data_IF_359327976806
#
_entry.id   IF_359327976806
#
_cell.length_a   1.000
_cell.length_b   1.000
_cell.length_c   1.000
_cell.angle_alpha   90.00
_cell.angle_beta   90.00
_cell.angle_gamma   90.00
#
_symmetry.space_group_name_H-M   'P 1'
#
loop_
_entity.id
_entity.type
_entity.pdbx_description
1 polymer ?
#
# COMPACT_ATOMS: atom_id res chain seq x y z
N UNK A 1 6.90 -5.12 -23.68
CA UNK A 1 5.87 -4.09 -23.80
C UNK A 1 4.94 -4.82 -22.46
N UNK A 2 4.94 -3.89 -21.83
CA UNK A 2 4.01 -3.82 -20.64
C UNK A 2 2.53 -3.84 -21.22
N UNK A 3 1.64 -4.42 -20.24
CA UNK A 3 0.41 -4.25 -20.56
C UNK A 3 -0.57 -3.07 -20.04
N UNK A 4 0.41 -2.54 -19.34
CA UNK A 4 0.46 -1.14 -18.83
C UNK A 4 0.01 -0.18 -19.18
N UNK A 5 -1.18 1.14 -18.89
CA UNK A 5 -1.26 2.50 -19.38
C UNK A 5 0.10 3.29 -19.80
N UNK A 6 0.76 3.34 -20.72
CA UNK A 6 1.76 4.34 -21.46
C UNK A 6 1.86 5.89 -20.32
N UNK A 7 2.44 6.13 -19.29
CA UNK A 7 2.40 7.19 -18.41
C UNK A 7 2.72 8.66 -19.59
N UNK A 8 3.30 8.57 -20.91
CA UNK A 8 3.29 9.78 -21.57
C UNK A 8 1.85 9.93 -22.26
N UNK A 9 1.08 8.76 -22.75
CA UNK A 9 -0.02 9.30 -23.86
C UNK A 9 -0.66 8.96 -22.91
N UNK A 10 -0.90 8.32 -21.46
CA UNK A 10 -2.08 8.11 -20.73
C UNK A 10 -1.84 8.79 -19.36
N UNK A 11 -1.49 9.74 -19.44
CA UNK A 11 -0.93 10.51 -17.59
C UNK A 11 -2.44 10.72 -16.86
N UNK A 12 -3.08 10.48 -17.65
CA UNK A 12 -4.09 10.22 -16.08
C UNK A 12 -4.47 9.06 -15.13
N UNK A 13 -3.69 7.99 -15.69
CA UNK A 13 -3.77 6.76 -14.79
C UNK A 13 -2.49 7.07 -13.59
N UNK A 14 -1.98 8.25 -13.84
CA UNK A 14 -0.40 8.45 -12.72
C UNK A 14 -0.41 9.65 -12.08
N UNK A 15 -1.48 10.33 -12.58
CA UNK A 15 -1.88 12.04 -11.99
C UNK A 15 -2.30 11.93 -10.66
N UNK A 16 -1.27 12.49 -9.66
CA UNK A 16 -1.46 12.40 -8.15
C UNK A 16 -1.34 11.18 -7.86
N UNK A 17 -0.58 10.25 -8.13
CA UNK A 17 -1.16 8.50 -7.26
C UNK A 17 -0.12 8.63 -6.22
N UNK A 18 1.30 9.66 -6.02
CA UNK A 18 1.46 9.65 -5.06
C UNK A 18 1.20 10.40 -3.67
N UNK A 19 0.01 11.12 -3.94
CA UNK A 19 -0.66 12.13 -2.98
C UNK A 19 -1.40 11.16 -2.44
N UNK A 20 -2.50 10.53 -3.31
CA UNK A 20 -2.96 9.70 -3.58
C UNK A 20 -2.86 8.22 -2.14
N UNK A 21 -1.55 7.76 -2.30
CA UNK A 21 -1.11 7.25 -1.75
C UNK A 21 -0.59 7.62 -0.26
N UNK A 22 -0.67 8.65 0.06
CA UNK A 22 -0.12 9.21 1.20
C UNK A 22 -1.34 9.22 2.33
N UNK A 23 -2.70 9.65 1.29
CA UNK A 23 -3.58 9.93 2.34
C UNK A 23 -4.83 8.60 2.18
N UNK A 24 -4.52 7.66 1.44
CA UNK A 24 -4.78 6.11 1.26
C UNK A 24 -3.78 6.02 2.44
N UNK A 25 -2.87 5.73 3.24
CA UNK A 25 -1.96 6.01 3.75
C UNK A 25 -2.29 6.08 5.37
N UNK A 26 -2.46 7.36 5.14
CA UNK A 26 -3.35 8.00 6.78
C UNK A 26 -4.55 7.48 7.07
N UNK A 27 -5.53 6.89 6.41
CA UNK A 27 -7.01 6.32 6.20
C UNK A 27 -6.22 4.94 6.75
N UNK A 28 -5.60 4.16 5.91
CA UNK A 28 -5.25 2.75 6.51
C UNK A 28 -4.78 2.70 7.96
N UNK A 29 -3.68 4.13 8.60
CA UNK A 29 -3.36 4.05 9.40
C UNK A 29 -4.51 4.10 10.89
N UNK A 30 -5.43 4.87 10.36
CA UNK A 30 -6.47 5.22 10.99
C UNK A 30 -7.43 3.74 11.49
N UNK A 31 -7.65 3.20 10.28
CA UNK A 31 -8.31 2.15 10.15
C UNK A 31 -7.83 1.24 10.87
N UNK A 32 -6.20 0.67 11.16
CA UNK A 32 -5.75 -0.03 11.73
C UNK A 32 -5.28 0.33 13.22
N UNK A 33 -5.33 1.57 13.72
CA UNK A 33 -5.37 2.07 14.89
C UNK A 33 -6.46 2.02 15.39
N UNK A 34 -7.46 1.77 15.13
CA UNK A 34 -8.93 1.50 15.40
C UNK A 34 -9.39 -0.21 16.07
N UNK A 35 -8.69 -1.01 15.31
CA UNK A 35 -8.31 -2.11 15.02
C UNK A 35 -7.69 -2.66 16.34
N UNK A 36 -6.26 -2.08 16.43
CA UNK A 36 -5.61 -2.14 17.43
C UNK A 36 -6.54 -1.54 18.51
N UNK A 37 -6.85 -0.87 18.85
CA UNK A 37 -8.04 -0.08 20.09
C UNK A 37 -8.71 -1.11 20.46
N UNK A 38 -9.46 -1.66 19.68
CA UNK A 38 -10.32 -2.69 19.53
C UNK A 38 -10.00 -3.71 20.59
N UNK A 39 -8.96 -4.42 19.78
CA UNK A 39 -8.25 -5.70 20.68
C UNK A 39 -7.73 -5.28 21.71
N UNK A 40 -7.04 -4.17 22.11
CA UNK A 40 -6.81 -4.09 23.62
C UNK A 40 -8.13 -3.59 24.28
N UNK A 41 -8.77 -3.34 23.63
CA UNK A 41 -10.29 -3.37 24.78
C UNK A 41 -10.63 -4.52 24.92
N UNK A 42 -11.02 -5.21 24.07
CA UNK A 42 -10.98 -6.76 24.37
C UNK A 42 -9.99 -7.80 24.79
N UNK A 43 -8.97 -7.45 25.33
CA UNK A 43 -7.83 -7.61 26.66
C UNK A 43 -7.88 -7.48 27.51
N UNK A 44 -8.49 -6.44 28.26
CA UNK A 44 -9.08 -5.81 29.28
C UNK A 44 -7.51 -5.05 29.29
N UNK A 45 -7.01 -3.96 28.27
CA UNK A 45 -6.66 -3.28 27.95
C UNK A 45 -4.53 -4.16 27.70
N UNK A 46 -4.14 -4.84 27.98
CA UNK A 46 -3.15 -5.73 27.87
C UNK A 46 -2.54 -5.15 26.20
N UNK A 47 -3.36 -5.17 25.50
CA UNK A 47 -3.29 -5.40 24.09
C UNK A 47 -2.17 -3.51 23.97
N UNK A 48 -2.70 -2.97 25.01
CA UNK A 48 -1.88 -1.17 25.15
C UNK A 48 -0.07 -1.28 25.15
N UNK A 49 -0.15 -2.38 25.79
CA UNK A 49 1.51 -2.63 26.40
C UNK A 49 2.14 -3.08 25.12
N UNK A 50 1.38 -4.15 24.20
CA UNK A 50 2.22 -4.26 22.76
C UNK A 50 1.76 -3.81 21.67
N UNK A 51 0.88 -2.47 21.63
CA UNK A 51 0.71 -1.84 20.85
C UNK A 51 1.83 -1.76 19.32
N UNK A 52 3.26 -1.75 19.17
CA UNK A 52 3.88 -2.03 17.92
C UNK A 52 3.96 -3.19 17.31
N UNK A 53 3.77 -4.10 18.31
CA UNK A 53 3.33 -5.73 17.59
C UNK A 53 2.44 -5.81 17.30
N UNK A 54 1.00 -5.30 17.78
CA UNK A 54 -0.39 -5.51 17.50
C UNK A 54 -0.77 -4.47 16.28
N UNK A 55 -0.03 -2.94 16.10
CA UNK A 55 0.15 -2.17 14.76
C UNK A 55 0.61 -2.98 13.24
N UNK A 56 1.92 -3.65 13.76
CA UNK A 56 2.29 -4.32 12.76
C UNK A 56 1.83 -5.52 12.32
N UNK A 57 1.25 -6.48 13.34
CA UNK A 57 0.32 -7.82 12.68
C UNK A 57 -0.44 -7.22 12.09
N UNK A 58 -1.63 -6.81 12.94
CA UNK A 58 -2.81 -6.11 12.69
C UNK A 58 -2.85 -5.75 11.26
N UNK A 59 -2.07 -4.43 11.05
CA UNK A 59 -1.67 -3.82 10.10
C UNK A 59 -1.39 -4.89 9.01
N UNK A 60 -0.45 -5.27 9.06
CA UNK A 60 0.01 -6.59 7.77
C UNK A 60 -0.91 -7.56 7.82
N UNK A 61 -1.91 -8.47 8.40
CA UNK A 61 -2.60 -8.70 8.21
C UNK A 61 -4.07 -7.61 7.29
N UNK A 62 -4.34 -7.04 7.69
CA UNK A 62 -5.56 -6.08 7.07
C UNK A 62 -4.76 -5.97 5.62
N UNK A 63 -3.51 -5.03 5.23
CA UNK A 63 -3.24 -4.75 3.98
C UNK A 63 -2.72 -6.01 2.74
N UNK A 64 -2.49 -7.46 3.69
CA UNK A 64 -2.47 -8.81 2.66
C UNK A 64 -4.05 -8.97 2.47
N UNK A 65 -4.49 -9.00 2.96
CA UNK A 65 -5.99 -9.51 3.16
C UNK A 65 -6.56 -8.38 2.20
N UNK A 66 -6.48 -7.08 2.21
CA UNK A 66 -7.17 -6.11 0.99
C UNK A 66 -6.39 -6.17 0.09
N UNK A 67 -5.49 -5.91 -0.16
CA UNK A 67 -4.63 -6.25 -1.70
C UNK A 67 -5.07 -7.26 -2.28
N UNK A 68 -5.10 -8.84 -1.68
CA UNK A 68 -5.39 -9.87 -2.27
C UNK A 68 -6.60 -10.38 -3.00
N UNK A 69 -7.72 -9.25 -2.30
CA UNK A 69 -9.00 -9.46 -2.87
C UNK A 69 -9.26 -8.64 -3.91
N UNK A 70 -9.13 -6.96 -3.41
CA UNK A 70 -9.09 -5.89 -4.24
C UNK A 70 -8.21 -5.46 -4.97
N UNK A 71 -6.89 -5.81 -5.05
CA UNK A 71 -5.69 -4.94 -5.17
C UNK A 71 -5.48 -4.08 -4.84
N UNK A 72 -6.33 -3.42 -3.60
CA UNK A 72 -6.27 -1.85 -2.97
C UNK A 72 -6.51 -2.17 -1.73
N UNK A 73 -6.02 -1.55 -0.81
CA UNK A 73 -6.41 -1.44 0.53
C UNK A 73 -7.56 -0.50 0.75
N UNK A 74 -8.67 -0.33 1.65
CA UNK A 74 -9.41 0.63 1.79
C UNK A 74 -9.47 2.14 1.75
N UNK A 75 -8.07 2.59 2.85
CA UNK A 75 -8.03 3.41 2.21
C UNK A 75 -7.16 4.04 0.77
N UNK A 76 -7.05 3.29 -0.36
CA UNK A 76 -6.96 2.81 -1.74
C UNK A 76 -7.87 3.00 -2.52
N UNK A 77 -8.80 2.33 -1.85
CA UNK A 77 -10.15 2.41 -2.78
C UNK A 77 -10.90 3.59 -2.61
N UNK A 78 -10.57 4.13 -0.96
CA UNK A 78 -11.25 5.70 -1.19
C UNK A 78 -10.80 6.74 -1.79
N UNK A 79 -9.48 6.83 -1.93
CA UNK A 79 -8.61 7.59 -3.25
C UNK A 79 -8.49 7.29 -4.47
N UNK A 80 -9.15 6.17 -4.75
CA UNK A 80 -9.45 5.78 -6.39
C UNK A 80 -8.47 4.86 -6.87
N UNK A 81 -7.66 4.30 -6.40
CA UNK A 81 -6.48 3.81 -6.74
C UNK A 81 -6.33 2.84 -6.18
N UNK A 82 -5.78 1.75 -7.17
CA UNK A 82 -5.64 0.48 -7.28
C UNK A 82 -3.77 -0.37 -7.73
N UNK A 83 -3.44 -1.36 -7.29
CA UNK A 83 -1.97 -1.57 -7.35
C UNK A 83 -2.63 -2.82 -8.77
N UNK A 84 -1.41 -2.59 -9.52
CA UNK A 84 -1.63 -3.79 -10.60
C UNK A 84 -0.13 -4.29 -10.73
N UNK A 85 0.47 -5.61 -11.79
CA UNK A 85 1.11 -5.85 -12.00
C UNK A 85 1.75 -5.05 -13.46
N UNK A 86 3.17 -5.77 -13.64
CA UNK A 86 3.67 -4.91 -15.12
C UNK A 86 2.10 -5.48 -16.55
N UNK A 87 2.12 -6.75 -16.23
CA UNK A 87 1.29 -7.29 -16.56
C UNK A 87 -0.56 -6.90 -16.80
N UNK A 88 -0.33 -5.82 -15.85
CA UNK A 88 -2.13 -5.30 -15.69
C UNK A 88 -2.75 -5.75 -14.75
N UNK A 89 -2.60 -7.33 -14.10
CA UNK A 89 -3.07 -8.30 -13.26
C UNK A 89 -3.43 -7.27 -11.90
N UNK A 90 -4.52 -8.02 -11.44
CA UNK A 90 -4.55 -7.70 -9.91
C UNK A 90 -3.60 -8.43 -9.32
N UNK A 91 -3.34 -7.77 -7.87
CA UNK A 91 -2.82 -8.80 -6.82
C UNK A 91 -3.23 -9.87 -6.79
N UNK A 92 -2.81 -11.31 -7.06
CA UNK A 92 -2.95 -12.50 -5.98
C UNK A 92 -2.02 -12.69 -4.55
N UNK A 93 -2.91 -13.38 -3.80
CA UNK A 93 -2.14 -13.13 -2.31
C UNK A 93 -0.69 -13.71 -2.65
N UNK A 94 0.09 -13.70 -2.91
CA UNK A 94 1.72 -14.03 -3.20
C UNK A 94 2.16 -12.61 -3.03
N UNK A 95 1.71 -11.91 -4.36
CA UNK A 95 2.12 -10.01 -4.86
C UNK A 95 1.31 -9.72 -3.10
N UNK A 96 0.18 -9.86 -3.01
CA UNK A 96 -0.01 -8.79 -1.82
C UNK A 96 0.86 -9.28 -0.57
N UNK A 97 0.90 -10.32 0.00
CA UNK A 97 2.18 -10.68 1.04
C UNK A 97 3.54 -10.23 0.80
N UNK A 98 4.08 -10.31 -0.86
CA UNK A 98 5.30 -9.86 -1.14
C UNK A 98 5.59 -8.19 -1.01
N UNK A 99 4.48 -7.36 -1.22
CA UNK A 99 4.19 -6.21 -1.29
C UNK A 99 4.42 -5.52 0.17
N UNK A 100 3.28 -5.84 0.86
CA UNK A 100 3.33 -5.80 2.28
C UNK A 100 4.65 -6.26 2.79
N UNK A 101 5.31 -6.59 3.10
CA UNK A 101 6.46 -7.29 3.39
C UNK A 101 7.60 -6.58 3.17
N UNK A 102 7.39 -6.10 1.82
CA UNK A 102 8.57 -4.96 1.25
C UNK A 102 8.45 -3.51 1.98
N UNK A 103 7.02 -3.35 1.96
CA UNK A 103 6.66 -2.31 2.83
C UNK A 103 6.93 -1.89 4.26
N UNK A 104 6.84 -2.98 4.77
CA UNK A 104 6.95 -3.68 6.34
C UNK A 104 8.91 -3.31 6.12
N UNK A 105 9.66 -3.92 5.50
CA UNK A 105 10.55 -3.61 5.76
C UNK A 105 11.64 -2.22 5.18
N UNK A 106 10.28 -1.74 4.40
CA UNK A 106 11.02 -0.19 4.29
C UNK A 106 10.68 0.74 5.51
N UNK A 107 9.31 0.56 6.23
CA UNK A 107 8.77 0.85 7.45
C UNK A 107 10.05 0.78 8.63
N UNK A 108 10.65 -0.43 8.42
CA UNK A 108 11.36 -0.60 9.61
C UNK A 108 13.34 -0.26 9.47
N UNK A 109 13.18 0.20 8.13
CA UNK A 109 14.79 0.92 7.71
C UNK A 109 14.25 2.79 7.25
N UNK A 110 13.87 3.44 8.26
CA UNK A 110 13.50 4.49 7.32
C UNK A 110 14.66 5.40 6.33
N UNK A 111 15.60 4.83 6.02
CA UNK A 111 16.30 5.20 4.68
C UNK A 111 15.72 4.43 3.58
N UNK A 112 15.21 3.36 3.29
CA UNK A 112 14.70 2.65 2.56
C UNK A 112 12.91 2.97 2.30
N UNK A 113 12.67 4.02 3.32
CA UNK A 113 11.16 4.91 3.26
C UNK A 113 11.57 5.78 2.66
N UNK A 114 12.84 6.70 2.89
CA UNK A 114 13.13 7.79 2.17
C UNK A 114 12.95 7.88 0.78
N UNK A 115 13.77 6.31 0.15
CA UNK A 115 14.29 6.42 -0.92
C UNK A 115 13.03 6.13 -1.89
N UNK A 116 12.12 5.21 -1.35
CA UNK A 116 10.81 4.77 -1.88
C UNK A 116 9.99 6.03 -1.78
N UNK A 117 9.97 7.22 -1.27
CA UNK A 117 9.35 8.65 -1.23
C UNK A 117 10.23 9.30 -2.51
N UNK A 118 10.91 9.33 -2.70
CA UNK A 118 12.23 10.03 -3.83
C UNK A 118 11.92 9.26 -5.06
N UNK A 119 11.27 8.07 -5.12
CA UNK A 119 11.12 7.13 -6.05
C UNK A 119 9.65 7.61 -6.86
N UNK A 120 8.76 7.45 -5.71
CA UNK A 120 7.09 7.92 -6.37
C UNK A 120 7.20 9.27 -6.55
N UNK A 121 7.96 10.40 -6.25
CA UNK A 121 7.86 11.48 -6.57
C UNK A 121 8.47 12.15 -7.91
N UNK A 122 9.60 10.80 -8.44
CA UNK A 122 10.36 11.52 -9.48
C UNK A 122 10.10 10.28 -10.80
N UNK A 123 10.00 8.80 -10.52
CA UNK A 123 8.98 8.00 -11.34
C UNK A 123 7.99 8.40 -12.23
N UNK A 124 8.06 7.99 -13.88
CA UNK A 124 6.84 8.59 -14.17
C UNK A 124 5.46 7.75 -13.87
N UNK A 125 5.92 6.30 -13.61
CA UNK A 125 4.83 5.81 -12.80
C UNK A 125 4.70 5.56 -11.58
N UNK A 126 5.00 6.59 -10.67
CA UNK A 126 4.66 6.90 -9.20
C UNK A 126 5.07 6.05 -8.33
N UNK A 127 6.35 4.84 -8.80
CA UNK A 127 6.39 3.78 -8.13
C UNK A 127 7.37 3.91 -6.69
N UNK A 128 7.08 3.43 -5.95
CA UNK A 128 7.81 3.18 -4.49
C UNK A 128 8.86 2.38 -4.54
N UNK A 129 9.95 2.25 -3.55
CA UNK A 129 10.75 0.73 -4.01
C UNK A 129 10.93 -0.07 -3.92
N UNK A 130 9.30 -1.06 -3.24
CA UNK A 130 8.80 -2.03 -3.39
C UNK A 130 8.64 -2.08 -4.77
N UNK A 131 7.68 -1.23 -5.19
CA UNK A 131 6.86 -1.49 -6.21
C UNK A 131 7.99 -1.68 -7.33
N UNK A 132 9.37 -1.08 -7.72
CA UNK A 132 10.16 -0.93 -8.53
C UNK A 132 10.76 -2.68 -8.59
N UNK A 133 11.07 -2.90 -7.75
CA UNK A 133 11.38 -4.32 -7.19
C UNK A 133 10.33 -5.38 -7.67
N UNK A 134 9.13 -5.27 -7.17
CA UNK A 134 8.14 -6.51 -7.63
C UNK A 134 7.61 -6.01 -8.80
N UNK A 135 8.14 -4.95 -9.83
CA UNK A 135 7.25 -5.04 -11.20
C UNK A 135 5.79 -4.73 -10.70
N UNK A 136 5.41 -3.59 -9.60
CA UNK A 136 3.84 -3.63 -9.58
C UNK A 136 4.15 -2.10 -9.67
N UNK A 137 2.36 -1.25 -9.47
CA UNK A 137 2.18 -0.29 -9.95
C UNK A 137 1.09 0.40 -9.51
N UNK A 138 0.79 1.80 -9.01
CA UNK A 138 -0.17 1.98 -8.50
C UNK A 138 -1.25 3.51 -9.70
N UNK A 139 -1.91 2.69 -9.65
CA UNK A 139 -3.03 3.50 -10.84
C UNK A 139 -4.35 3.99 -10.50
N UNK A 140 -4.79 4.95 -10.94
CA UNK A 140 -6.15 5.58 -10.93
C UNK A 140 -6.96 4.18 -11.02
N UNK A 141 -7.76 4.03 -10.58
CA UNK A 141 -9.07 3.15 -10.98
C UNK A 141 -9.99 3.67 -12.43
N UNK A 142 -10.31 2.85 -13.49
CA UNK A 142 -11.00 3.19 -14.65
C UNK A 142 -12.87 3.33 -13.96
N UNK A 143 -13.08 4.79 -14.28
CA UNK A 143 -14.89 4.41 -13.51
C UNK A 143 -15.44 3.87 -14.87
#
# INVERSE_FOLDING_TARGET
MTALPDPDYQPQFYQAVASKRLLAWVIDSIIITLLCFGVSLATVFVGFFFWPILFLVLGFAYRVVTLANDSATWGMRFTGIELRDLSGHRFDLRLAVLHTSGYSISLMMPLLQVISIVMMLTSSRGQGLTDAFLGTVALNKRV
#
